data_IF_361685090382
#
_entry.id   IF_361685090382
#
_cell.length_a   1.000
_cell.length_b   1.000
_cell.length_c   1.000
_cell.angle_alpha   90.00
_cell.angle_beta   90.00
_cell.angle_gamma   90.00
#
_symmetry.space_group_name_H-M   'P 1'
#
loop_
_entity.id
_entity.type
_entity.pdbx_description
1 polymer ?
#
# COMPACT_ATOMS: atom_id res chain seq x y z
N UNK A 1 -16.05 7.16 -60.09
CA UNK A 1 -16.01 9.07 -60.71
C UNK A 1 -16.23 9.57 -59.49
N UNK A 2 -17.25 9.18 -58.71
CA UNK A 2 -17.16 10.01 -57.29
C UNK A 2 -15.60 10.22 -55.96
N UNK A 3 -15.14 8.80 -56.26
CA UNK A 3 -14.04 9.38 -55.09
C UNK A 3 -12.90 10.22 -55.66
N UNK A 4 -12.74 10.20 -56.67
CA UNK A 4 -11.77 10.92 -57.64
C UNK A 4 -11.73 12.57 -57.71
N UNK A 5 -13.68 12.75 -57.79
CA UNK A 5 -13.99 13.95 -57.43
C UNK A 5 -14.38 14.43 -56.09
N UNK A 6 -14.32 13.89 -55.23
CA UNK A 6 -13.77 13.76 -53.46
C UNK A 6 -12.44 14.44 -53.44
N UNK A 7 -11.81 13.65 -53.64
CA UNK A 7 -10.08 13.81 -53.22
C UNK A 7 -9.58 15.33 -53.63
N UNK A 8 -9.97 15.11 -55.57
CA UNK A 8 -9.94 16.56 -56.12
C UNK A 8 -10.47 18.08 -55.32
N UNK A 9 -11.47 17.26 -54.86
CA UNK A 9 -12.34 18.85 -53.71
C UNK A 9 -11.43 18.91 -52.94
N UNK A 10 -11.46 17.89 -51.61
CA UNK A 10 -10.22 18.26 -50.26
C UNK A 10 -8.68 18.79 -51.08
N UNK A 11 -7.92 18.65 -52.03
CA UNK A 11 -7.43 19.28 -52.24
C UNK A 11 -7.33 20.35 -53.16
N UNK A 12 -8.32 21.08 -52.86
CA UNK A 12 -8.57 22.21 -53.80
C UNK A 12 -8.75 23.48 -53.06
N UNK A 13 -8.35 22.92 -51.64
CA UNK A 13 -8.50 24.46 -50.74
C UNK A 13 -7.75 23.15 -49.13
N UNK A 14 -6.24 23.24 -49.61
CA UNK A 14 -5.70 22.63 -48.76
C UNK A 14 -5.31 23.32 -47.55
N UNK A 15 -5.47 24.62 -47.39
CA UNK A 15 -5.04 25.44 -46.12
C UNK A 15 -6.53 24.52 -44.76
N UNK A 16 -7.75 24.85 -45.48
CA UNK A 16 -9.08 23.94 -44.75
C UNK A 16 -9.41 22.88 -44.69
N UNK A 17 -8.71 21.77 -45.59
CA UNK A 17 -8.64 20.35 -45.45
C UNK A 17 -7.40 20.19 -44.57
N UNK A 18 -6.05 20.54 -44.35
CA UNK A 18 -5.03 20.19 -43.41
C UNK A 18 -5.70 20.95 -42.19
N UNK A 19 -6.48 22.12 -41.63
CA UNK A 19 -6.75 22.55 -40.18
C UNK A 19 -7.92 21.91 -39.74
N UNK A 20 -8.54 21.18 -40.84
CA UNK A 20 -9.50 20.06 -40.31
C UNK A 20 -9.06 18.47 -39.51
N UNK A 21 -8.20 18.22 -40.63
CA UNK A 21 -7.05 17.03 -40.60
C UNK A 21 -6.73 17.23 -39.53
N UNK A 22 -5.81 18.43 -39.28
CA UNK A 22 -5.19 18.35 -37.92
C UNK A 22 -5.81 18.44 -36.84
N UNK A 23 -7.39 19.12 -36.72
CA UNK A 23 -8.00 19.24 -35.56
C UNK A 23 -8.47 18.14 -35.27
N UNK A 24 -8.84 16.72 -36.11
CA UNK A 24 -9.53 15.76 -35.37
C UNK A 24 -7.89 14.88 -35.28
N UNK A 25 -7.38 14.73 -36.10
CA UNK A 25 -5.58 14.12 -35.46
C UNK A 25 -5.45 14.49 -33.78
N UNK A 26 -5.04 15.65 -33.69
CA UNK A 26 -5.04 16.31 -32.40
C UNK A 26 -5.99 15.84 -31.40
N UNK A 27 -7.59 16.04 -31.92
CA UNK A 27 -8.75 15.76 -30.76
C UNK A 27 -8.21 13.59 -30.13
N UNK A 28 -8.14 13.43 -31.62
CA UNK A 28 -8.02 12.04 -31.27
C UNK A 28 -6.68 11.50 -31.07
N UNK A 29 -5.78 12.16 -30.95
CA UNK A 29 -4.45 11.84 -30.17
C UNK A 29 -4.24 11.93 -28.77
N UNK A 30 -5.00 13.67 -28.52
CA UNK A 30 -5.22 13.95 -27.25
C UNK A 30 -6.28 13.05 -26.60
N UNK A 31 -6.92 12.72 -26.90
CA UNK A 31 -8.26 11.53 -26.37
C UNK A 31 -7.38 9.78 -25.97
N UNK A 32 -7.13 9.56 -26.94
CA UNK A 32 -6.22 8.21 -26.52
C UNK A 32 -4.69 8.54 -25.71
N UNK A 33 -4.50 9.38 -26.09
CA UNK A 33 -2.81 9.69 -25.03
C UNK A 33 -3.60 9.60 -23.31
N UNK A 34 -4.95 10.46 -23.18
CA UNK A 34 -5.52 10.92 -21.82
C UNK A 34 -5.99 9.59 -21.62
N UNK A 35 -6.71 8.54 -22.26
CA UNK A 35 -6.76 7.30 -21.64
C UNK A 35 -6.13 6.82 -22.01
N UNK A 36 -4.62 6.31 -21.86
CA UNK A 36 -3.66 5.57 -22.37
C UNK A 36 -3.02 5.95 -20.43
N UNK A 37 -3.03 7.71 -20.37
CA UNK A 37 -2.17 7.40 -19.26
C UNK A 37 -3.38 7.61 -17.63
N UNK A 38 -4.03 7.63 -17.56
CA UNK A 38 -5.68 6.96 -17.33
C UNK A 38 -5.19 5.98 -16.76
N UNK A 39 -5.40 4.91 -17.57
CA UNK A 39 -5.40 3.62 -17.21
C UNK A 39 -3.99 3.42 -16.65
N UNK A 40 -2.81 3.64 -17.25
CA UNK A 40 -1.08 3.84 -16.62
C UNK A 40 -1.29 4.26 -15.02
N UNK A 41 -1.92 5.28 -14.51
CA UNK A 41 -1.97 5.81 -13.04
C UNK A 41 -2.75 4.94 -12.21
N UNK A 42 -4.27 4.38 -12.92
CA UNK A 42 -4.93 3.42 -11.83
C UNK A 42 -4.04 2.47 -11.65
N UNK A 43 -3.42 1.71 -12.71
CA UNK A 43 -2.89 0.41 -12.50
C UNK A 43 -1.86 -0.07 -11.14
N UNK A 44 -1.05 1.78 -11.61
CA UNK A 44 -0.03 2.08 -10.47
C UNK A 44 -0.42 2.48 -9.64
N UNK A 45 -1.57 2.96 -9.52
CA UNK A 45 -2.23 3.29 -7.99
C UNK A 45 -3.18 1.95 -7.12
N UNK A 46 -3.92 1.00 -8.07
CA UNK A 46 -4.38 -0.19 -7.36
C UNK A 46 -2.56 -1.41 -7.50
N UNK A 47 -2.01 -1.18 -7.75
CA UNK A 47 -0.67 -2.08 -7.45
C UNK A 47 0.04 -1.34 -6.04
N UNK A 48 0.39 -0.41 -6.20
CA UNK A 48 0.78 0.43 -4.87
C UNK A 48 -0.04 0.11 -3.65
N UNK A 49 -1.27 0.52 -3.50
CA UNK A 49 -2.28 0.08 -2.33
C UNK A 49 -2.71 -0.86 -2.08
N UNK A 50 -2.77 -2.29 -2.87
CA UNK A 50 -3.13 -3.40 -2.67
C UNK A 50 -2.13 -4.02 -2.47
N UNK A 51 -0.78 -3.49 -3.45
CA UNK A 51 0.27 -4.69 -2.76
C UNK A 51 1.05 -4.33 -1.73
N UNK A 52 1.52 -2.93 -1.39
CA UNK A 52 1.87 -2.58 0.02
C UNK A 52 0.94 -2.58 1.34
N UNK A 53 -0.43 -2.18 1.32
CA UNK A 53 -0.62 -2.41 2.44
C UNK A 53 -2.16 -3.28 2.79
N UNK A 54 -3.23 -2.95 2.00
CA UNK A 54 -3.97 -3.74 2.28
C UNK A 54 -4.62 -5.35 1.33
N UNK A 55 -3.91 -5.51 0.83
CA UNK A 55 -3.88 -6.53 0.39
C UNK A 55 -5.37 -6.35 -0.79
N UNK A 56 -5.80 -7.78 -1.40
CA UNK A 56 -6.66 -7.79 -2.31
C UNK A 56 -8.22 -7.93 -1.75
N UNK A 57 -8.26 -8.59 -0.50
CA UNK A 57 -8.92 -9.22 -0.21
C UNK A 57 -8.63 -8.89 1.58
N UNK A 58 -9.54 -8.87 2.63
CA UNK A 58 -9.44 -8.97 3.90
C UNK A 58 -10.27 -9.46 4.67
N UNK A 59 -10.24 -10.23 5.44
CA UNK A 59 -11.09 -11.07 6.29
C UNK A 59 -10.76 -10.32 8.13
N UNK A 60 -12.19 -9.64 8.44
CA UNK A 60 -12.20 -9.45 9.60
C UNK A 60 -12.97 -10.06 10.46
N UNK A 61 -13.14 -9.99 11.45
CA UNK A 61 -14.06 -10.04 12.36
C UNK A 61 -15.29 -9.33 11.97
N UNK A 62 -16.74 -9.93 12.56
CA UNK A 62 -18.11 -8.73 12.49
C UNK A 62 -18.02 -7.74 13.44
N UNK A 63 -18.18 -6.51 12.81
CA UNK A 63 -18.04 -5.51 13.98
C UNK A 63 -16.94 -4.63 13.93
N UNK A 64 -15.80 -5.10 12.98
CA UNK A 64 -14.53 -4.68 13.03
C UNK A 64 -14.15 -3.53 12.65
N UNK A 65 -15.18 -3.19 11.65
CA UNK A 65 -15.09 -1.82 11.28
C UNK A 65 -15.86 -0.79 11.47
N UNK A 66 -16.99 -0.74 12.67
CA UNK A 66 -17.39 -0.32 13.48
C UNK A 66 -17.06 0.13 14.43
N UNK A 67 -15.79 -0.43 14.98
CA UNK A 67 -15.14 -0.40 16.28
C UNK A 67 -13.20 -1.22 15.57
N UNK A 68 -12.56 0.09 15.43
CA UNK A 68 -10.91 -0.78 15.25
C UNK A 68 -10.57 -0.97 16.38
N UNK A 69 -10.90 -1.83 17.02
CA UNK A 69 -10.48 -2.28 18.64
C UNK A 69 -9.47 -3.50 18.28
N UNK A 70 -8.77 -3.48 18.78
CA UNK A 70 -8.19 -5.06 19.15
C UNK A 70 -9.10 -6.13 19.72
N UNK A 71 -10.12 -5.50 20.29
CA UNK A 71 -11.02 -6.54 20.92
C UNK A 71 -11.82 -7.59 20.21
N UNK A 72 -12.04 -6.60 18.67
CA UNK A 72 -12.49 -7.00 17.65
C UNK A 72 -11.44 -8.17 16.69
N UNK A 73 -10.10 -8.52 17.33
CA UNK A 73 -9.37 -9.34 16.51
C UNK A 73 -10.29 -10.61 16.61
N UNK A 74 -9.34 -11.54 15.57
CA UNK A 74 -9.60 -13.18 15.70
C UNK A 74 -8.67 -14.18 15.58
N UNK A 75 -8.56 -15.25 16.25
CA UNK A 75 -7.34 -15.96 15.85
C UNK A 75 -7.78 -16.73 14.68
N UNK A 76 -7.20 -17.01 13.28
CA UNK A 76 -7.55 -17.98 12.22
C UNK A 76 -7.51 -19.51 13.15
N UNK A 77 -9.31 -20.06 12.98
CA UNK A 77 -9.13 -21.09 13.18
C UNK A 77 -8.22 -22.27 12.13
N UNK A 78 -7.77 -24.05 12.08
CA UNK A 78 -7.16 -24.10 11.03
C UNK A 78 -8.05 -25.00 10.02
N UNK A 79 -9.60 -24.47 10.05
CA UNK A 79 -10.35 -24.72 9.25
C UNK A 79 -10.69 -23.62 7.99
N UNK A 80 -10.38 -22.57 8.30
CA UNK A 80 -10.13 -20.99 7.65
C UNK A 80 -8.60 -21.16 7.02
N UNK A 81 -7.60 -21.58 7.19
CA UNK A 81 -6.42 -21.18 6.95
C UNK A 81 -6.18 -22.52 5.73
N UNK A 82 -7.05 -23.65 5.81
CA UNK A 82 -6.89 -24.86 4.96
C UNK A 82 -8.31 -24.04 4.07
N UNK A 83 -9.35 -23.85 4.05
CA UNK A 83 -10.27 -23.22 2.81
C UNK A 83 -9.74 -22.32 2.40
N UNK A 84 -8.40 -21.39 2.81
CA UNK A 84 -7.99 -20.35 1.87
C UNK A 84 -6.81 -20.97 1.17
N UNK A 85 -6.52 -21.77 1.76
CA UNK A 85 -5.11 -23.02 1.10
C UNK A 85 -5.72 -23.59 -0.41
N UNK A 86 -6.71 -23.99 -0.23
CA UNK A 86 -7.69 -25.27 -1.03
C UNK A 86 -8.42 -23.85 -2.28
N UNK A 87 -8.32 -23.09 -1.76
CA UNK A 87 -9.48 -21.72 -3.16
C UNK A 87 -7.84 -21.78 -4.41
N UNK A 88 -7.91 -22.23 -5.61
CA UNK A 88 -7.29 -21.66 -6.64
C UNK A 88 -7.15 -20.06 -6.88
N UNK A 89 -8.16 -19.53 -6.90
CA UNK A 89 -7.78 -17.90 -6.94
C UNK A 89 -7.11 -17.27 -5.80
N UNK A 90 -6.90 -17.89 -4.45
CA UNK A 90 -5.89 -17.41 -3.71
C UNK A 90 -4.25 -17.87 -3.88
N UNK A 91 -3.22 -16.89 -4.02
CA UNK A 91 -2.18 -16.99 -3.94
C UNK A 91 -1.42 -17.39 -2.60
N UNK A 92 -1.72 -16.55 -1.99
CA UNK A 92 -1.31 -16.25 -0.85
C UNK A 92 -1.88 -15.49 0.13
N UNK A 93 -1.82 -15.60 1.69
CA UNK A 93 -2.25 -15.35 2.75
C UNK A 93 -1.75 -14.77 3.90
N UNK A 94 -1.38 -13.89 4.23
CA UNK A 94 -0.96 -13.47 5.78
C UNK A 94 -1.75 -13.06 6.36
N UNK A 95 -1.14 -13.63 8.26
CA UNK A 95 -2.23 -13.01 9.74
C UNK A 95 -1.75 -11.71 9.93
N UNK A 96 -2.27 -10.90 9.83
CA UNK A 96 -2.07 -9.35 10.79
C UNK A 96 -2.64 -8.95 11.67
N UNK A 97 -1.94 -8.53 12.59
CA UNK A 97 -2.71 -7.76 13.94
C UNK A 97 -2.02 -6.37 13.83
N UNK A 98 -3.51 -5.50 13.33
CA UNK A 98 -3.14 -4.05 13.76
C UNK A 98 -3.85 -3.30 15.00
N UNK A 99 -2.64 -2.50 15.47
CA UNK A 99 -3.74 -1.70 16.02
C UNK A 99 -2.63 -0.14 16.69
N UNK A 100 -4.20 0.37 17.27
CA UNK A 100 -3.04 2.18 17.09
C UNK A 100 -2.43 2.13 18.63
N UNK A 101 -1.65 3.33 18.64
CA UNK A 101 -0.59 3.34 19.68
C UNK A 101 0.27 4.79 19.44
N UNK A 102 0.34 5.16 20.91
CA UNK A 102 0.97 6.28 21.32
C UNK A 102 2.60 6.34 21.17
N UNK A 103 3.03 6.62 19.70
CA UNK A 103 4.19 6.54 20.15
C UNK A 103 5.41 7.62 20.67
N UNK A 104 6.27 7.59 21.44
CA UNK A 104 6.47 9.03 21.80
C UNK A 104 8.35 8.40 21.91
N UNK A 105 9.16 9.34 22.36
CA UNK A 105 10.18 9.46 22.64
C UNK A 105 10.07 10.93 23.74
N UNK A 106 11.12 11.27 24.05
CA UNK A 106 11.93 12.20 25.31
C UNK A 106 10.96 13.54 25.20
N UNK A 107 11.00 13.86 23.61
CA UNK A 107 10.64 15.13 23.45
C UNK A 107 9.09 15.36 22.38
N UNK A 108 8.70 14.09 21.66
CA UNK A 108 8.25 14.24 20.70
C UNK A 108 6.70 12.98 21.17
N UNK A 109 5.19 13.11 20.89
CA UNK A 109 4.73 12.05 20.79
C UNK A 109 3.55 12.18 19.11
N UNK A 110 3.12 10.86 18.60
CA UNK A 110 2.52 11.35 17.85
C UNK A 110 1.56 9.62 18.10
N UNK A 111 0.50 9.90 17.12
CA UNK A 111 -0.45 8.65 17.03
C UNK A 111 0.23 7.81 15.97
N UNK A 112 0.33 6.37 15.99
CA UNK A 112 0.48 5.85 15.08
C UNK A 112 0.00 4.16 14.65
N UNK A 113 0.04 3.61 13.50
CA UNK A 113 -0.48 2.23 13.56
C UNK A 113 0.14 1.24 13.91
N UNK A 114 0.34 0.59 15.01
CA UNK A 114 1.35 -0.39 15.01
C UNK A 114 0.60 -1.80 14.20
N UNK A 115 1.84 -2.27 13.40
CA UNK A 115 1.30 -3.43 12.41
C UNK A 115 1.76 -4.90 13.44
N UNK A 116 1.32 -5.99 13.78
CA UNK A 116 2.43 -7.34 14.22
C UNK A 116 1.90 -8.09 12.61
N UNK A 117 3.10 -8.43 12.45
CA UNK A 117 3.30 -9.40 10.76
C UNK A 117 4.51 -10.63 11.35
N UNK A 118 4.10 -11.75 10.18
CA UNK A 118 5.02 -12.88 10.08
C UNK A 118 5.75 -12.53 9.11
N UNK A 119 7.19 -11.63 9.54
CA UNK A 119 8.03 -11.57 8.58
C UNK A 119 8.18 -11.79 6.90
N UNK A 120 8.50 -13.31 7.54
CA UNK A 120 9.02 -14.52 6.26
C UNK A 120 7.76 -14.14 5.48
N UNK A 121 6.31 -14.13 5.53
CA UNK A 121 5.48 -14.72 4.85
C UNK A 121 4.93 -13.24 4.44
N UNK A 122 4.98 -12.18 4.85
CA UNK A 122 4.55 -10.59 4.66
C UNK A 122 6.28 -10.42 3.28
N UNK A 123 7.08 -10.55 3.38
CA UNK A 123 8.13 -10.33 2.57
C UNK A 123 8.63 -11.01 1.13
N UNK A 124 7.61 -12.09 1.13
CA UNK A 124 7.39 -12.65 0.40
C UNK A 124 5.96 -12.25 -0.50
N UNK A 125 5.20 -11.54 0.23
CA UNK A 125 4.53 -10.84 -0.86
C UNK A 125 3.97 -9.19 -0.80
N UNK A 126 5.52 -9.14 -0.15
CA UNK A 126 5.19 -6.79 -0.50
C UNK A 126 7.26 -6.66 -0.60
N UNK A 127 7.86 -7.98 -0.66
CA UNK A 127 9.33 -7.47 -0.74
C UNK A 127 9.92 -6.34 0.04
N UNK A 128 9.38 -6.59 1.31
CA UNK A 128 9.45 -5.31 2.15
C UNK A 128 11.12 -5.65 2.39
N UNK A 129 11.86 -6.51 2.24
CA UNK A 129 13.34 -6.42 2.55
C UNK A 129 14.04 -5.67 1.40
N UNK A 130 13.42 -5.71 -0.01
CA UNK A 130 13.82 -4.48 -0.97
C UNK A 130 13.68 -3.07 -0.33
N UNK A 131 13.06 -2.79 0.65
CA UNK A 131 12.65 -1.36 0.99
C UNK A 131 13.45 -0.75 1.76
N UNK A 132 13.78 -2.17 2.38
CA UNK A 132 14.73 -1.46 3.78
C UNK A 132 15.93 -0.50 3.71
N UNK A 133 15.98 0.56 4.18
CA UNK A 133 16.56 1.93 3.77
C UNK A 133 17.84 1.76 5.17
N UNK A 134 17.82 1.18 5.72
CA UNK A 134 18.88 1.17 7.03
C UNK A 134 18.59 -0.45 8.30
N UNK A 135 19.39 -1.13 8.85
CA UNK A 135 19.10 -2.00 9.63
C UNK A 135 19.00 -3.66 9.01
N UNK A 136 17.89 -4.00 9.66
CA UNK A 136 17.74 -5.55 9.21
C UNK A 136 15.92 -5.52 10.09
N UNK A 137 15.26 -6.48 9.37
CA UNK A 137 14.31 -7.10 10.14
C UNK A 137 14.47 -7.63 11.53
N UNK A 138 13.33 -7.49 12.64
CA UNK A 138 13.92 -8.20 13.81
C UNK A 138 13.40 -9.97 13.19
N UNK A 139 14.53 -10.62 13.93
CA UNK A 139 14.42 -11.88 14.34
C UNK A 139 12.83 -12.36 14.96
N UNK A 140 12.04 -13.56 15.17
CA UNK A 140 11.29 -13.91 15.36
C UNK A 140 11.14 -13.74 17.03
N UNK A 141 12.65 -13.76 17.47
CA UNK A 141 13.17 -14.13 18.85
C UNK A 141 13.18 -12.47 19.23
N UNK A 142 13.44 -11.40 18.57
CA UNK A 142 13.40 -10.33 18.63
C UNK A 142 12.11 -9.54 19.21
N UNK A 143 12.42 -8.41 19.81
CA UNK A 143 11.56 -7.20 20.62
C UNK A 143 11.93 -5.83 19.85
N UNK A 144 12.31 -6.07 18.36
CA UNK A 144 12.56 -5.04 18.02
C UNK A 144 11.45 -4.06 17.05
N UNK A 145 12.16 -2.99 16.41
CA UNK A 145 10.67 -2.63 15.61
C UNK A 145 11.37 -2.01 14.22
N UNK A 146 10.85 -1.77 13.18
CA UNK A 146 10.79 -1.52 12.15
C UNK A 146 9.95 -0.33 11.83
N UNK A 147 10.51 1.06 11.68
CA UNK A 147 9.93 2.17 11.57
C UNK A 147 9.86 3.01 9.99
N UNK A 148 8.89 3.46 9.57
CA UNK A 148 8.99 4.17 7.94
C UNK A 148 9.74 5.34 8.36
N UNK A 149 10.57 5.23 7.12
CA UNK A 149 11.39 6.73 7.01
C UNK A 149 10.91 7.68 7.43
N UNK A 150 9.38 8.12 7.23
CA UNK A 150 9.12 9.20 7.95
C UNK A 150 8.89 9.12 9.35
N UNK A 151 8.52 8.35 9.87
CA UNK A 151 8.35 8.33 11.11
C UNK A 151 10.32 8.08 11.92
N UNK A 152 10.89 7.48 11.22
CA UNK A 152 12.29 7.82 11.46
C UNK A 152 12.90 9.47 11.67
N UNK A 153 12.66 9.68 10.49
CA UNK A 153 12.72 11.13 10.63
C UNK A 153 11.64 12.03 11.34
N UNK A 154 10.98 11.86 11.54
CA UNK A 154 9.67 12.79 12.10
C UNK A 154 10.77 12.39 14.10
N UNK A 155 10.82 11.87 14.21
CA UNK A 155 11.96 11.51 15.59
C UNK A 155 13.54 12.01 15.84
N UNK A 156 13.80 11.95 14.73
CA UNK A 156 14.92 12.04 14.46
C UNK A 156 15.90 10.42 15.43
N UNK A 157 15.48 9.36 15.28
CA UNK A 157 15.75 8.28 15.13
C UNK A 157 16.80 7.76 14.14
N UNK A 158 17.83 6.48 14.68
CA UNK A 158 18.36 5.82 14.01
C UNK A 158 18.30 4.19 14.56
N UNK A 159 18.90 3.17 13.80
CA UNK A 159 19.06 2.01 14.23
C UNK A 159 19.80 2.06 16.02
N UNK A 160 19.20 1.07 16.51
CA UNK A 160 19.81 1.17 18.54
C UNK A 160 19.28 2.40 19.04
N UNK A 161 18.17 3.22 18.88
CA UNK A 161 17.54 3.83 19.32
C UNK A 161 16.47 3.11 19.83
N UNK A 162 15.82 3.89 20.97
CA UNK A 162 14.11 3.20 21.98
C UNK A 162 13.12 4.08 21.24
N UNK A 163 12.03 3.38 20.88
CA UNK A 163 11.27 4.38 20.55
C UNK A 163 10.22 3.70 21.87
N UNK A 164 9.47 4.51 22.39
CA UNK A 164 7.92 4.16 23.58
C UNK A 164 7.17 4.13 22.59
N UNK A 165 5.87 2.99 22.84
CA UNK A 165 4.46 2.47 22.76
C UNK A 165 3.65 2.61 23.61
N UNK A 166 2.72 3.69 23.75
CA UNK A 166 1.51 3.31 24.45
C UNK A 166 0.68 2.72 24.12
N UNK A 167 -0.45 1.83 24.15
CA UNK A 167 -1.77 1.52 23.05
C UNK A 167 -2.62 0.83 24.25
N UNK A 168 -3.73 0.20 23.84
CA UNK A 168 -4.93 -0.16 24.42
C UNK A 168 -4.81 -1.79 24.22
N UNK A 169 -4.82 -2.41 24.85
CA UNK A 169 -4.22 -4.35 24.87
C UNK A 169 -5.68 -4.56 25.18
N UNK A 170 -5.63 -5.79 25.13
CA UNK A 170 -6.48 -6.46 25.54
C UNK A 170 -7.75 -6.57 26.14
N UNK A 171 -8.99 -6.88 26.82
CA UNK A 171 -9.67 -6.68 27.33
C UNK A 171 -9.38 -5.09 28.52
N UNK A 172 -9.17 -4.37 27.78
CA UNK A 172 -9.05 -2.62 28.35
C UNK A 172 -7.82 -2.52 29.02
N UNK A 173 -6.93 -3.34 29.30
CA UNK A 173 -5.60 -3.45 29.75
C UNK A 173 -4.57 -2.08 28.71
N UNK A 174 -3.47 -1.44 30.02
CA UNK A 174 -2.95 -0.65 29.23
C UNK A 174 -1.85 -1.69 28.92
N UNK A 175 -1.15 -1.47 27.08
CA UNK A 175 -0.14 -2.11 26.63
C UNK A 175 0.92 -0.89 26.74
N UNK A 176 1.91 -1.31 27.32
CA UNK A 176 2.76 -0.37 26.91
C UNK A 176 4.20 -0.75 26.98
N UNK A 177 5.46 -0.63 25.97
CA UNK A 177 6.72 -0.80 25.83
C UNK A 177 7.44 0.07 25.54
N UNK A 178 9.08 -0.58 25.84
CA UNK A 178 9.82 0.53 24.93
C UNK A 178 10.67 -0.46 23.63
N UNK A 179 11.21 -0.12 22.79
CA UNK A 179 11.33 -0.90 22.06
C UNK A 179 12.29 -0.77 20.96
N UNK A 180 13.28 -0.97 20.95
CA UNK A 180 14.62 -0.56 19.75
C UNK A 180 14.51 -0.73 18.24
N UNK A 181 14.51 0.30 17.81
CA UNK A 181 14.81 0.26 16.58
C UNK A 181 15.49 -0.67 15.52
N UNK A 182 15.46 -1.40 15.26
CA UNK A 182 16.15 -2.74 14.33
C UNK A 182 16.21 -1.77 12.76
N UNK A 183 14.71 -1.62 12.30
CA UNK A 183 14.95 -1.39 11.11
C UNK A 183 14.35 -0.14 10.25
N UNK A 184 14.97 0.82 9.38
CA UNK A 184 13.79 1.39 8.83
C UNK A 184 13.89 1.11 7.73
N UNK A 185 12.13 1.17 6.81
CA UNK A 185 11.65 0.60 5.92
C UNK A 185 10.96 2.20 4.92
N UNK A 186 11.14 2.13 3.52
CA UNK A 186 10.92 3.17 2.78
C UNK A 186 9.44 2.47 1.89
N UNK A 187 8.30 3.59 2.51
CA UNK A 187 7.05 3.24 2.20
C UNK A 187 6.97 4.53 1.35
N UNK A 188 5.77 3.95 -0.06
CA UNK A 188 5.86 4.90 -0.81
C UNK A 188 5.07 6.18 0.06
#
# INVERSE_FOLDING_TARGET
MIFKMAWRNIWRNKRRSIITISSIFCAVFFAVFARSFQIGVYDKMISNMVGMYTGYLQIHQEGYWEEQSIENSFVPNDTLRETLLNQDNIKAYNERLESFALSATQELTKGVIVMGIQFEKEDELMDLSSKMIAGAFPSETSNGLVLSEGLAAYYKLSIGDSLILLGQGYHGTTANGIYPVEGILKLP
#
